data_IF_508294288797
#
_entry.id   IF_508294288797
#
_cell.length_a   1.000
_cell.length_b   1.000
_cell.length_c   1.000
_cell.angle_alpha   90.00
_cell.angle_beta   90.00
_cell.angle_gamma   90.00
#
_symmetry.space_group_name_H-M   'P 1'
#
loop_
_entity.id
_entity.type
_entity.pdbx_description
1 polymer ?
#
# COMPACT_ATOMS: atom_id res chain seq x y z
N UNK A 1 -25.49 12.08 -17.43
CA UNK A 1 -24.09 12.31 -17.56
C UNK A 1 -23.37 11.17 -17.14
N UNK A 2 -22.66 10.38 -18.22
CA UNK A 2 -21.48 9.44 -17.17
C UNK A 2 -20.44 10.04 -17.19
N UNK A 3 -20.41 10.46 -15.16
CA UNK A 3 -19.06 10.78 -15.01
C UNK A 3 -18.41 9.80 -15.38
N UNK A 4 -17.29 9.63 -16.06
CA UNK A 4 -16.07 8.40 -16.60
C UNK A 4 -15.50 8.45 -14.76
N UNK A 5 -15.61 7.63 -13.99
CA UNK A 5 -15.05 6.83 -12.67
C UNK A 5 -13.93 6.83 -13.12
N UNK A 6 -13.05 7.86 -13.36
CA UNK A 6 -11.61 7.68 -13.53
C UNK A 6 -10.97 6.17 -12.39
N UNK A 7 -11.00 5.40 -13.49
CA UNK A 7 -10.04 3.90 -12.59
C UNK A 7 -8.89 4.05 -11.92
N UNK A 8 -9.34 4.61 -10.80
CA UNK A 8 -8.02 4.50 -10.01
C UNK A 8 -7.49 3.31 -9.33
N UNK A 9 -6.24 3.45 -9.26
CA UNK A 9 -4.99 2.01 -9.40
C UNK A 9 -4.70 2.58 -8.02
N UNK A 10 -4.32 1.80 -7.07
CA UNK A 10 -4.21 1.65 -5.66
C UNK A 10 -3.29 1.04 -5.23
N UNK A 11 -2.33 1.68 -4.76
CA UNK A 11 -1.09 0.95 -3.69
C UNK A 11 -1.73 0.31 -2.45
N UNK A 12 -1.35 -0.48 -1.95
CA UNK A 12 -2.48 -1.13 -0.60
C UNK A 12 -0.46 -0.55 0.54
N UNK A 13 -0.93 -0.04 1.62
CA UNK A 13 -0.03 -0.37 2.86
C UNK A 13 0.16 -1.77 3.59
N UNK A 14 1.24 -1.83 4.17
CA UNK A 14 1.43 -3.18 4.74
C UNK A 14 0.34 -3.63 5.29
N UNK A 15 -0.13 -2.89 6.21
CA UNK A 15 -0.97 -3.63 7.15
C UNK A 15 -2.44 -4.10 6.64
N UNK A 16 -2.70 -3.31 5.31
CA UNK A 16 -3.52 -4.53 4.76
C UNK A 16 -3.68 -5.34 4.06
N UNK A 17 -2.58 -5.71 3.73
CA UNK A 17 -1.78 -7.12 3.08
C UNK A 17 -1.96 -8.41 4.18
N UNK A 18 -1.44 -7.62 5.74
CA UNK A 18 -0.95 -8.47 6.35
C UNK A 18 -2.61 -8.84 7.54
N UNK A 19 -3.82 -7.73 7.16
CA UNK A 19 -4.81 -7.93 7.32
C UNK A 19 -5.51 -8.78 6.60
N UNK A 20 -5.88 -9.02 5.17
CA UNK A 20 -6.11 -9.91 4.26
C UNK A 20 -5.67 -11.58 4.41
N UNK A 21 -4.17 -11.45 4.83
CA UNK A 21 -3.31 -12.55 5.34
C UNK A 21 -4.25 -13.53 6.50
N UNK A 22 -4.15 -12.67 7.46
CA UNK A 22 -5.27 -13.15 8.78
C UNK A 22 -6.53 -13.57 8.72
N UNK A 23 -7.02 -12.52 7.90
CA UNK A 23 -8.66 -12.65 7.83
C UNK A 23 -9.00 -14.05 6.74
N UNK A 24 -8.37 -13.83 5.55
CA UNK A 24 -8.70 -14.89 4.04
C UNK A 24 -7.21 -15.43 4.20
N UNK A 25 -7.07 -16.60 4.68
CA UNK A 25 -5.31 -16.84 4.76
C UNK A 25 -5.45 -17.63 3.65
N UNK A 26 -4.48 -17.55 3.42
CA UNK A 26 -3.86 -17.84 2.24
C UNK A 26 -3.91 -19.45 1.49
N UNK A 27 -3.51 -20.27 2.30
CA UNK A 27 -3.79 -21.98 2.67
C UNK A 27 -4.96 -22.28 2.40
N UNK A 28 -6.24 -21.24 2.87
CA UNK A 28 -7.70 -22.16 3.01
C UNK A 28 -8.85 -20.88 1.58
N UNK A 29 -7.97 -19.79 0.95
CA UNK A 29 -8.50 -18.90 0.06
C UNK A 29 -7.71 -18.76 -1.05
N UNK A 30 -7.52 -19.80 -2.05
CA UNK A 30 -6.51 -19.98 -3.17
C UNK A 30 -7.27 -18.76 -4.20
N UNK A 31 -8.40 -18.76 -4.08
CA UNK A 31 -8.91 -17.90 -5.21
C UNK A 31 -8.77 -16.61 -5.11
N UNK A 32 -8.72 -15.94 -3.81
CA UNK A 32 -8.98 -14.63 -3.52
C UNK A 32 -7.53 -14.89 -3.77
N UNK A 33 -6.72 -14.91 -3.49
CA UNK A 33 -5.10 -14.70 -3.87
C UNK A 33 -4.58 -14.74 -5.32
N UNK A 34 -4.97 -15.63 -5.93
CA UNK A 34 -4.76 -15.88 -7.30
C UNK A 34 -5.77 -14.51 -7.63
N UNK A 35 -6.74 -14.20 -7.84
CA UNK A 35 -7.53 -13.19 -7.97
C UNK A 35 -6.85 -11.75 -7.84
N UNK A 36 -5.85 -11.86 -6.40
CA UNK A 36 -4.99 -10.50 -6.60
C UNK A 36 -3.74 -10.64 -7.49
N UNK A 37 -3.55 -11.71 -7.43
CA UNK A 37 -2.01 -12.06 -8.47
C UNK A 37 -2.54 -11.45 -10.00
N UNK A 38 -3.88 -11.79 -10.01
CA UNK A 38 -3.64 -11.77 -11.77
C UNK A 38 -4.37 -10.26 -11.57
N UNK A 39 -5.03 -9.73 -11.01
CA UNK A 39 -4.73 -7.93 -10.95
C UNK A 39 -3.72 -7.28 -11.09
N UNK A 40 -2.58 -7.72 -10.21
CA UNK A 40 -0.91 -7.27 -10.11
C UNK A 40 -1.18 -7.35 -11.63
N UNK A 41 -0.82 -8.68 -12.38
CA UNK A 41 -0.23 -8.85 -13.62
C UNK A 41 -0.65 -7.87 -14.53
N UNK A 42 -2.19 -7.73 -14.30
CA UNK A 42 -2.83 -6.48 -15.27
C UNK A 42 -2.61 -5.16 -14.69
N UNK A 43 -1.32 -4.75 -13.87
CA UNK A 43 -0.95 -3.56 -13.05
C UNK A 43 -2.72 -2.57 -12.57
N UNK A 44 -3.50 -3.34 -12.37
CA UNK A 44 -4.71 -3.15 -11.41
C UNK A 44 -4.23 -2.31 -10.13
N UNK A 45 -3.33 -3.30 -9.61
CA UNK A 45 -2.64 -2.72 -8.40
C UNK A 45 -0.85 -2.47 -8.40
N UNK A 46 -0.67 -1.74 -7.08
CA UNK A 46 0.80 -1.77 -6.90
C UNK A 46 1.37 -2.33 -5.75
N UNK A 47 2.33 -2.64 -5.78
CA UNK A 47 2.80 -3.66 -4.69
C UNK A 47 4.21 -3.40 -4.96
N UNK A 48 4.87 -2.52 -3.73
CA UNK A 48 5.80 -1.97 -3.98
C UNK A 48 6.92 -2.71 -3.12
N UNK A 49 8.26 -3.26 -3.06
CA UNK A 49 9.49 -3.67 -2.70
C UNK A 49 9.26 -3.46 -0.97
N UNK A 50 9.47 -2.10 -1.11
CA UNK A 50 9.78 -1.72 0.73
C UNK A 50 8.65 -2.18 1.53
N UNK A 51 6.59 -2.32 0.93
CA UNK A 51 6.25 -3.05 1.73
C UNK A 51 6.56 -4.85 1.72
N UNK A 52 6.68 -5.41 0.92
CA UNK A 52 7.09 -7.16 0.81
C UNK A 52 8.56 -6.91 2.30
N UNK A 53 9.32 -6.04 2.09
CA UNK A 53 10.45 -6.05 2.37
C UNK A 53 9.61 -6.30 4.61
N UNK A 54 8.85 -5.16 4.69
CA UNK A 54 8.32 -5.00 6.16
C UNK A 54 7.97 -6.22 6.45
N UNK A 55 7.28 -7.15 5.51
CA UNK A 55 6.30 -8.09 6.06
C UNK A 55 7.44 -9.34 6.81
N UNK A 56 6.98 -9.39 8.23
CA UNK A 56 7.89 -10.44 8.91
C UNK A 56 6.69 -11.07 9.72
N UNK A 57 7.26 -12.65 10.11
CA UNK A 57 6.53 -13.33 11.07
C UNK A 57 5.01 -13.99 10.06
N UNK A 58 5.21 -13.86 9.05
CA UNK A 58 4.14 -13.91 8.42
C UNK A 58 4.90 -15.25 7.03
N UNK A 59 5.29 -16.54 7.64
CA UNK A 59 5.62 -17.09 6.63
C UNK A 59 4.67 -17.34 4.99
N UNK A 60 3.85 -17.45 5.31
CA UNK A 60 2.37 -17.84 3.68
C UNK A 60 2.92 -16.35 2.75
N UNK A 61 2.21 -15.37 3.60
CA UNK A 61 2.61 -13.90 3.02
C UNK A 61 4.00 -13.68 2.25
N UNK A 62 5.05 -13.81 3.13
CA UNK A 62 6.20 -13.73 2.92
C UNK A 62 7.05 -14.41 1.49
N UNK A 63 5.99 -15.88 1.13
CA UNK A 63 6.25 -16.78 0.30
C UNK A 63 5.38 -16.16 -0.87
N UNK A 64 4.33 -15.81 -0.50
CA UNK A 64 3.26 -15.20 -2.10
C UNK A 64 4.00 -14.17 -1.90
N UNK A 65 4.26 -12.62 -1.39
CA UNK A 65 4.89 -12.12 -1.77
C UNK A 65 6.50 -11.99 -2.92
N UNK A 66 7.50 -12.87 -2.38
CA UNK A 66 8.28 -13.62 -2.91
C UNK A 66 7.96 -14.20 -4.63
N UNK A 67 7.29 -14.89 -4.27
CA UNK A 67 6.49 -15.24 -5.94
C UNK A 67 6.37 -14.28 -6.97
N UNK A 68 5.43 -12.81 -6.28
CA UNK A 68 5.53 -11.75 -6.91
C UNK A 68 6.54 -11.44 -7.10
N UNK A 69 8.02 -11.30 -6.69
CA UNK A 69 9.00 -10.43 -6.39
C UNK A 69 9.68 -11.45 -8.01
N UNK A 70 10.06 -12.28 -7.55
CA UNK A 70 10.38 -13.26 -8.75
C UNK A 70 9.61 -13.23 -10.04
N UNK A 71 8.78 -13.28 -10.17
CA UNK A 71 7.82 -13.01 -11.23
C UNK A 71 7.64 -11.71 -12.35
N UNK A 72 8.62 -10.59 -11.29
CA UNK A 72 9.09 -9.48 -11.66
C UNK A 72 7.21 -8.30 -11.61
N UNK A 73 6.95 -8.85 -10.81
CA UNK A 73 5.35 -7.82 -10.11
C UNK A 73 5.83 -6.75 -9.23
N UNK A 74 6.53 -7.04 -8.65
CA UNK A 74 7.24 -5.81 -7.04
C UNK A 74 7.74 -4.67 -7.96
N UNK A 75 7.38 -3.71 -7.74
CA UNK A 75 8.07 -2.13 -8.47
C UNK A 75 8.97 -1.84 -7.13
N UNK A 76 9.72 -1.17 -7.66
CA UNK A 76 10.67 -0.96 -6.93
C UNK A 76 10.84 0.60 -7.00
N UNK A 77 11.22 1.11 -5.60
CA UNK A 77 11.84 2.66 -4.83
C UNK A 77 12.66 2.79 -5.78
N UNK A 78 13.06 3.83 -6.05
CA UNK A 78 14.30 4.86 -6.81
C UNK A 78 14.67 5.98 -6.21
N UNK A 79 16.02 5.95 -6.00
CA UNK A 79 16.50 7.24 -5.45
C UNK A 79 15.91 8.67 -4.98
N UNK A 80 14.91 8.85 -6.34
CA UNK A 80 14.53 10.16 -6.50
C UNK A 80 13.11 10.02 -5.32
N UNK A 81 12.58 8.68 -5.27
CA UNK A 81 11.23 8.35 -4.35
C UNK A 81 11.59 8.78 -2.71
N UNK A 82 13.37 7.86 -2.52
CA UNK A 82 13.59 8.40 -1.39
C UNK A 82 13.92 9.69 -1.19
N UNK A 83 14.49 10.45 -1.63
CA UNK A 83 14.64 11.59 -1.55
C UNK A 83 13.63 12.31 -1.24
N UNK A 84 12.44 11.93 -1.79
CA UNK A 84 10.87 12.76 -2.01
C UNK A 84 10.17 12.09 -0.65
N UNK A 85 10.30 10.48 -0.11
CA UNK A 85 10.14 10.55 1.12
C UNK A 85 11.14 11.57 2.48
N UNK A 86 12.49 11.36 2.28
CA UNK A 86 13.11 12.14 2.95
C UNK A 86 12.36 13.63 3.50
N UNK A 87 11.92 14.61 2.27
CA UNK A 87 11.48 15.89 2.74
C UNK A 87 10.06 15.26 3.66
N UNK A 88 9.38 14.40 3.04
CA UNK A 88 7.91 13.92 3.58
C UNK A 88 8.31 14.19 4.84
N UNK A 89 8.92 13.10 5.39
CA UNK A 89 9.12 13.05 6.49
C UNK A 89 9.85 14.08 7.23
N UNK A 90 10.36 15.22 7.13
CA UNK A 90 11.53 16.24 7.43
C UNK A 90 9.93 17.25 7.70
N UNK A 91 9.10 17.16 6.57
CA UNK A 91 7.52 18.22 6.38
C UNK A 91 6.74 17.88 8.07
N UNK A 92 6.76 16.77 7.76
CA UNK A 92 5.16 15.91 8.34
C UNK A 92 5.45 14.99 9.39
N UNK A 93 6.67 14.55 9.61
CA UNK A 93 7.33 13.66 10.49
C UNK A 93 6.25 12.82 10.92
N UNK A 94 6.81 11.22 10.07
CA UNK A 94 5.94 10.16 10.53
C UNK A 94 6.63 9.23 11.06
N UNK A 95 7.86 9.01 10.35
CA UNK A 95 8.62 7.62 11.14
C UNK A 95 9.08 8.02 12.93
N UNK A 96 8.95 6.97 13.06
CA UNK A 96 9.45 6.93 14.85
C UNK A 96 10.83 6.39 14.66
N UNK A 97 11.61 7.62 15.12
CA UNK A 97 13.44 6.92 15.22
C UNK A 97 13.72 6.23 15.76
N UNK A 98 13.14 6.21 17.25
CA UNK A 98 13.65 5.23 18.00
C UNK A 98 13.49 3.67 17.64
N UNK A 99 12.74 3.39 16.99
CA UNK A 99 12.55 2.02 16.89
C UNK A 99 12.13 1.64 14.74
N UNK A 100 12.12 2.74 14.37
CA UNK A 100 12.08 2.84 12.25
C UNK A 100 10.94 2.77 11.97
N UNK A 101 9.95 2.46 12.72
CA UNK A 101 8.07 2.02 12.55
C UNK A 101 8.08 3.25 11.57
N UNK A 102 7.08 2.49 10.63
CA UNK A 102 5.96 4.06 9.64
C UNK A 102 6.88 4.21 8.51
N UNK A 103 8.20 3.55 8.55
CA UNK A 103 9.92 4.02 7.37
C UNK A 103 8.58 3.68 5.70
N UNK A 104 8.03 2.53 5.79
CA UNK A 104 7.72 2.57 4.62
C UNK A 104 6.75 3.40 4.33
N UNK A 105 5.10 4.08 4.33
CA UNK A 105 4.79 5.13 4.98
C UNK A 105 5.06 5.78 4.09
N UNK A 106 6.32 6.77 4.32
CA UNK A 106 6.66 7.88 3.52
C UNK A 106 7.23 7.54 2.24
N UNK A 107 7.68 6.05 1.86
CA UNK A 107 7.96 5.82 0.42
C UNK A 107 6.67 5.47 0.02
N UNK A 108 6.05 4.60 0.62
CA UNK A 108 4.47 4.36 -0.36
C UNK A 108 3.71 5.90 -0.65
N UNK A 109 3.58 6.88 0.24
CA UNK A 109 2.96 8.30 -0.46
C UNK A 109 4.14 8.84 -1.26
N UNK A 110 5.68 8.92 -1.20
CA UNK A 110 6.21 9.36 -2.40
C UNK A 110 6.22 8.92 -3.47
N UNK A 111 6.00 7.47 -3.30
CA UNK A 111 5.33 6.76 -4.85
C UNK A 111 4.28 7.05 -5.76
N UNK A 112 3.09 7.02 -4.52
CA UNK A 112 1.64 7.48 -5.25
C UNK A 112 1.26 8.86 -5.60
N UNK A 113 2.41 10.07 -5.22
CA UNK A 113 2.35 11.49 -5.34
C UNK A 113 2.76 11.13 -6.81
N UNK A 114 4.32 10.83 -6.87
CA UNK A 114 4.92 10.37 -8.17
C UNK A 114 3.70 10.32 -9.64
N UNK A 115 3.43 8.80 -9.59
CA UNK A 115 3.00 8.21 -10.44
C UNK A 115 1.13 8.43 -10.30
N UNK A 116 0.75 8.96 -9.58
CA UNK A 116 -0.98 9.93 -9.63
C UNK A 116 -1.62 8.69 -8.68
N UNK A 117 -0.99 7.69 -8.39
CA UNK A 117 -1.85 6.70 -7.39
C UNK A 117 -2.74 7.03 -5.88
N UNK A 118 -3.74 6.67 -6.18
CA UNK A 118 -4.39 6.44 -4.57
C UNK A 118 -3.84 5.58 -3.29
N UNK A 119 -4.73 5.81 -2.71
CA UNK A 119 -3.34 4.80 -1.08
C UNK A 119 -4.61 3.56 -0.51
N UNK A 120 -4.93 2.83 -0.66
CA UNK A 120 -6.16 2.10 0.31
C UNK A 120 -4.86 1.59 1.84
N UNK A 121 -5.24 2.45 2.87
CA UNK A 121 -4.97 2.17 4.26
C UNK A 121 -6.12 2.30 5.16
N UNK A 122 -6.00 1.49 6.50
CA UNK A 122 -6.91 1.18 7.26
C UNK A 122 -6.94 2.63 8.45
N UNK A 123 -5.65 3.10 8.39
CA UNK A 123 -5.20 4.33 9.46
C UNK A 123 -6.28 5.28 9.22
N UNK A 124 -6.81 5.83 10.48
CA UNK A 124 -7.68 7.00 10.82
C UNK A 124 -6.75 8.33 10.66
N UNK A 125 -7.73 9.16 10.16
CA UNK A 125 -7.03 10.88 10.26
C UNK A 125 -6.92 11.28 12.04
N UNK A 126 -5.75 10.63 12.82
CA UNK A 126 -5.39 11.25 14.02
C UNK A 126 -3.78 11.06 14.15
N UNK A 127 -3.53 12.08 14.71
CA UNK A 127 -2.18 12.36 15.04
C UNK A 127 -1.69 10.82 15.94
N UNK A 128 -0.57 10.59 15.89
CA UNK A 128 0.01 9.08 16.68
C UNK A 128 -0.29 10.42 18.12
N UNK A 129 -0.24 9.35 19.03
CA UNK A 129 0.52 10.03 21.11
C UNK A 129 1.47 10.55 20.71
N UNK A 130 2.59 10.02 20.09
CA UNK A 130 3.69 10.79 19.90
C UNK A 130 3.73 12.13 19.37
N UNK A 131 2.93 12.77 18.64
CA UNK A 131 2.52 13.43 17.84
C UNK A 131 3.49 13.36 16.15
N UNK A 132 3.40 12.04 16.11
CA UNK A 132 3.90 11.26 13.96
C UNK A 132 2.11 11.84 13.77
N UNK A 133 2.26 12.18 12.16
CA UNK A 133 1.24 12.06 11.51
C UNK A 133 1.12 10.50 10.75
N UNK A 134 0.18 10.38 10.55
CA UNK A 134 -0.05 9.02 9.68
C UNK A 134 -0.59 9.59 8.13
N UNK A 135 -0.49 8.33 7.67
CA UNK A 135 -1.12 8.39 5.47
C UNK A 135 -1.91 9.10 5.67
N UNK A 136 -3.41 9.08 6.06
CA UNK A 136 -4.30 9.89 5.56
C UNK A 136 -4.21 11.15 5.72
N UNK A 137 -3.62 12.07 6.81
CA UNK A 137 -3.45 13.68 7.10
C UNK A 137 -2.15 14.03 6.15
N UNK A 138 -1.35 12.95 5.43
CA UNK A 138 -0.11 13.65 4.88
C UNK A 138 -0.87 13.42 3.61
N UNK A 139 -1.40 12.57 3.83
CA UNK A 139 -2.03 12.12 1.85
C UNK A 139 -3.20 13.71 1.25
N UNK A 140 -4.46 14.06 2.76
CA UNK A 140 -4.83 14.86 2.67
C UNK A 140 -4.26 15.93 2.19
N UNK A 141 -2.94 16.71 2.62
CA UNK A 141 -2.12 17.76 2.44
C UNK A 141 -1.34 17.72 1.25
N UNK A 142 -1.18 16.42 0.47
CA UNK A 142 -0.75 16.34 -0.96
C UNK A 142 -1.49 16.10 -2.14
N UNK A 143 -2.65 16.48 -2.01
CA UNK A 143 -4.11 15.72 -2.55
C UNK A 143 -4.18 14.49 -3.00
N UNK A 144 -3.56 13.63 -2.35
CA UNK A 144 -3.79 12.24 -2.31
C UNK A 144 -4.85 11.07 -2.23
N UNK A 145 -6.19 11.04 -2.73
CA UNK A 145 -6.59 10.09 -2.33
C UNK A 145 -6.32 8.89 -1.73
N UNK A 146 -7.13 8.61 -0.60
CA UNK A 146 -6.99 7.62 0.06
C UNK A 146 -8.39 6.30 0.68
N UNK A 147 -8.32 5.49 0.28
CA UNK A 147 -9.57 4.64 0.95
C UNK A 147 -9.22 3.82 2.24
N UNK A 148 -9.92 3.57 3.04
CA UNK A 148 -10.39 2.55 4.13
C UNK A 148 -10.86 1.27 3.70
N UNK A 149 -11.78 1.61 2.66
CA UNK A 149 -12.81 0.72 2.74
C UNK A 149 -12.49 -0.86 1.71
N UNK A 150 -11.89 -2.11 2.01
CA UNK A 150 -11.62 -2.90 1.06
C UNK A 150 -12.51 -3.42 0.01
N UNK A 151 -13.49 -3.18 -0.22
CA UNK A 151 -14.77 -2.98 -1.12
C UNK A 151 -14.34 -2.20 -2.24
N UNK A 152 -13.84 -1.22 -2.11
CA UNK A 152 -14.05 -0.07 -2.87
C UNK A 152 -12.26 -0.42 -3.86
N UNK A 153 -11.49 -1.08 -3.30
CA UNK A 153 -10.37 -1.75 -3.52
C UNK A 153 -10.88 -2.98 -4.59
N UNK A 154 -11.23 -3.55 -3.90
CA UNK A 154 -12.03 -5.06 -5.19
C UNK A 154 -12.48 -4.85 -6.28
N UNK A 155 -13.41 -3.65 -5.71
CA UNK A 155 -14.04 -2.82 -6.94
C UNK A 155 -13.21 -2.41 -7.93
N UNK A 156 -12.06 -1.99 -7.74
CA UNK A 156 -11.19 -0.67 -8.36
C UNK A 156 -10.91 -1.83 -9.26
N UNK A 157 -10.68 -2.74 -9.06
CA UNK A 157 -9.53 -4.12 -9.76
C UNK A 157 -10.09 -5.05 -10.47
N UNK A 158 -11.85 -4.38 -10.17
CA UNK A 158 -12.83 -5.83 -11.49
C UNK A 158 -12.70 -7.01 -10.47
N UNK A 159 -12.68 -7.18 -9.17
CA UNK A 159 -12.44 -8.80 -8.42
C UNK A 159 -13.65 -9.56 -9.06
N UNK A 160 -13.92 -10.59 -9.06
CA UNK A 160 -14.63 -11.60 -9.29
C UNK A 160 -14.53 -12.76 -8.56
N UNK A 161 -15.54 -13.31 -8.15
CA UNK A 161 -15.59 -14.32 -6.88
C UNK A 161 -15.80 -16.30 -8.41
#
# INVERSE_FOLDING_TARGET
MNELQEKRIYILDTNILINFSVWIPISLNKTFWDGLEEALKDDKWVLLDVVVDEIRYNPELEKWCGKQKRNGLVKKIEDHNRERAVEINNTYKMIDESNGNSTADTYIISYAEENKLSIFSRESFRIKENGLFKIPEVCQRLNIVTIKRPVKFLESISFKN
#
